data_IF_556324941170
#
_entry.id   IF_556324941170
#
_cell.length_a   1.000
_cell.length_b   1.000
_cell.length_c   1.000
_cell.angle_alpha   90.00
_cell.angle_beta   90.00
_cell.angle_gamma   90.00
#
_symmetry.space_group_name_H-M   'P 1'
#
loop_
_entity.id
_entity.type
_entity.pdbx_description
1 polymer ?
#
# COMPACT_ATOMS: atom_id res chain seq x y z
N UNK A 1 -21.12 -1.47 -9.21
CA UNK A 1 -20.97 -1.55 -10.52
C UNK A 1 -20.11 -0.38 -10.94
N UNK A 2 -18.98 -0.91 -10.78
CA UNK A 2 -17.85 0.08 -11.27
C UNK A 2 -17.59 0.39 -12.82
N UNK A 3 -17.84 1.07 -13.38
CA UNK A 3 -18.02 2.00 -14.99
C UNK A 3 -16.64 2.31 -15.00
N UNK A 4 -15.88 2.16 -15.85
CA UNK A 4 -14.51 1.91 -15.68
C UNK A 4 -13.73 0.78 -16.34
N UNK A 5 -12.60 0.87 -17.45
CA UNK A 5 -11.64 0.04 -17.04
C UNK A 5 -10.64 0.53 -16.72
N UNK A 6 -9.48 0.35 -16.28
CA UNK A 6 -8.07 0.95 -16.18
C UNK A 6 -7.90 1.54 -16.74
N UNK A 7 -7.38 2.55 -17.06
CA UNK A 7 -6.66 3.65 -17.92
C UNK A 7 -5.57 2.97 -18.71
N UNK A 8 -5.95 2.10 -19.93
CA UNK A 8 -4.46 1.90 -20.01
C UNK A 8 -4.15 2.88 -21.11
N UNK A 9 -2.93 3.71 -20.68
CA UNK A 9 -2.45 4.59 -21.60
C UNK A 9 -1.06 3.89 -22.02
N UNK A 10 -1.29 3.86 -23.51
CA UNK A 10 0.17 3.68 -24.21
C UNK A 10 0.76 4.97 -24.41
N UNK A 11 2.14 4.89 -23.63
CA UNK A 11 2.74 6.40 -23.70
C UNK A 11 4.12 5.51 -24.39
N UNK A 12 4.46 5.92 -25.54
CA UNK A 12 6.13 5.66 -26.05
C UNK A 12 5.67 3.77 -26.45
N UNK A 13 5.16 3.27 -26.60
CA UNK A 13 4.71 1.67 -26.97
C UNK A 13 4.72 0.81 -25.82
N UNK A 14 4.94 1.55 -24.36
CA UNK A 14 4.92 1.28 -23.35
C UNK A 14 3.34 1.33 -23.02
N UNK A 15 2.92 -0.06 -21.83
CA UNK A 15 1.50 -0.02 -21.70
C UNK A 15 1.23 0.39 -19.86
N UNK A 16 0.95 1.81 -19.60
CA UNK A 16 0.75 2.07 -18.14
C UNK A 16 -0.48 2.09 -17.73
N UNK A 17 -0.21 0.91 -16.77
CA UNK A 17 -1.45 0.86 -15.98
C UNK A 17 -2.16 2.15 -15.19
N UNK A 18 -2.83 3.14 -15.41
CA UNK A 18 -3.39 3.70 -14.42
C UNK A 18 -4.84 3.49 -14.13
N UNK A 19 -5.08 3.85 -12.98
CA UNK A 19 -6.54 3.73 -12.00
C UNK A 19 -6.84 5.45 -11.67
N UNK A 20 -8.29 5.81 -12.07
CA UNK A 20 -9.18 6.74 -11.18
C UNK A 20 -9.06 6.62 -10.24
N UNK A 21 -9.56 7.81 -9.18
CA UNK A 21 -9.85 8.15 -7.61
C UNK A 21 -10.63 7.10 -7.54
N UNK A 22 -11.98 6.75 -8.10
CA UNK A 22 -12.96 6.31 -8.17
C UNK A 22 -12.48 4.44 -7.77
N UNK A 23 -11.78 4.11 -9.31
CA UNK A 23 -11.24 2.48 -9.14
C UNK A 23 -10.34 2.51 -7.67
N UNK A 24 -9.52 3.55 -7.35
CA UNK A 24 -8.28 3.29 -6.25
C UNK A 24 -9.40 3.14 -4.85
N UNK A 25 -10.83 4.27 -5.02
CA UNK A 25 -11.46 4.44 -3.53
C UNK A 25 -12.11 2.87 -3.58
N UNK A 26 -12.61 2.26 -5.01
CA UNK A 26 -13.31 0.76 -4.76
C UNK A 26 -12.63 -0.42 -4.44
N UNK A 27 -11.39 0.30 -4.85
CA UNK A 27 -10.16 -1.20 -4.76
C UNK A 27 -9.91 -1.22 -3.50
N UNK A 28 -9.73 0.20 -2.42
CA UNK A 28 -9.81 -0.21 -0.79
C UNK A 28 -10.96 -0.11 -0.23
N UNK A 29 -12.21 -0.05 -0.70
CA UNK A 29 -13.51 0.00 -0.38
C UNK A 29 -13.53 -1.39 -0.09
N UNK A 30 -13.35 -2.52 -1.24
CA UNK A 30 -13.43 -3.70 -1.28
C UNK A 30 -12.45 -4.28 -0.86
N UNK A 31 -11.45 -4.12 -0.11
CA UNK A 31 -10.42 -4.90 0.49
C UNK A 31 -10.59 -4.74 1.85
N UNK A 32 -11.14 -3.31 2.53
CA UNK A 32 -11.14 -3.70 4.05
C UNK A 32 -12.61 -3.80 4.94
N UNK A 33 -13.82 -4.66 3.71
CA UNK A 33 -15.04 -4.66 4.84
C UNK A 33 -15.83 -4.48 5.44
N UNK A 34 -15.46 -2.72 5.69
CA UNK A 34 -15.99 -1.85 6.50
C UNK A 34 -17.22 -2.19 6.35
N UNK A 35 -18.10 -2.06 7.03
CA UNK A 35 -19.64 -1.98 7.08
C UNK A 35 -19.25 -0.34 7.30
N UNK A 36 -19.50 0.66 5.80
CA UNK A 36 -18.91 1.98 5.63
C UNK A 36 -19.98 2.76 5.86
N UNK A 37 -19.65 3.41 7.26
CA UNK A 37 -20.75 4.72 7.58
C UNK A 37 -20.06 5.97 6.80
N UNK A 38 -21.32 5.44 5.70
CA UNK A 38 -20.99 6.22 3.85
C UNK A 38 -20.31 6.98 3.54
N UNK A 39 -18.74 6.79 3.52
CA UNK A 39 -17.85 8.34 3.26
C UNK A 39 -16.66 7.91 4.00
N UNK A 40 -16.63 7.28 5.04
CA UNK A 40 -15.60 7.07 5.96
C UNK A 40 -14.12 6.78 4.84
N UNK A 41 -14.02 5.88 3.94
CA UNK A 41 -13.33 5.67 3.32
C UNK A 41 -12.67 6.98 2.23
N UNK A 42 -14.03 7.34 1.59
CA UNK A 42 -13.72 8.50 0.94
C UNK A 42 -13.43 9.46 1.20
N UNK A 43 -13.81 9.78 3.00
CA UNK A 43 -13.14 10.91 3.42
C UNK A 43 -11.63 11.20 3.97
N UNK A 44 -11.11 9.36 4.68
CA UNK A 44 -9.76 9.62 4.17
C UNK A 44 -8.93 10.01 3.20
N UNK A 45 -9.21 9.05 1.92
CA UNK A 45 -8.47 9.02 0.59
C UNK A 45 -8.38 10.62 0.50
N UNK A 46 -9.67 11.33 0.57
CA UNK A 46 -9.19 12.94 0.05
C UNK A 46 -8.04 13.52 0.81
N UNK A 47 -8.44 13.10 2.35
CA UNK A 47 -7.34 13.82 3.70
C UNK A 47 -5.85 13.53 2.98
N UNK A 48 -5.61 11.86 2.52
CA UNK A 48 -4.49 11.77 1.92
C UNK A 48 -4.11 12.79 0.37
N UNK A 49 -5.14 12.83 -0.71
CA UNK A 49 -4.93 13.86 -1.64
C UNK A 49 -4.54 15.23 -0.92
N UNK A 50 -5.07 16.13 -0.16
CA UNK A 50 -4.81 17.07 0.51
C UNK A 50 -3.19 17.39 0.94
N UNK A 51 -2.89 15.99 1.45
CA UNK A 51 -1.64 16.02 1.76
C UNK A 51 -0.16 15.75 0.95
N UNK A 52 -1.00 15.90 -0.32
CA UNK A 52 -0.42 15.57 -1.35
C UNK A 52 0.22 14.23 -1.87
N UNK A 53 -0.16 13.57 -1.04
CA UNK A 53 -0.26 11.73 -1.32
C UNK A 53 -0.85 10.80 -2.84
N UNK A 54 -0.49 10.19 -2.95
CA UNK A 54 1.15 9.76 -3.23
C UNK A 54 1.69 10.63 -4.12
N UNK A 55 3.19 10.86 -4.24
CA UNK A 55 3.60 11.67 -5.12
C UNK A 55 3.31 11.75 -6.31
N UNK A 56 2.93 12.53 -7.31
CA UNK A 56 2.81 12.80 -8.77
C UNK A 56 1.30 11.88 -9.38
N UNK A 57 0.32 11.83 -7.99
CA UNK A 57 -1.05 11.23 -8.40
C UNK A 57 -1.71 12.45 -8.52
N UNK A 58 -1.37 13.99 -7.70
CA UNK A 58 -2.33 14.76 -7.85
C UNK A 58 -1.69 15.78 -9.37
N UNK A 59 -2.41 15.88 -10.35
CA UNK A 59 -2.05 16.61 -11.62
C UNK A 59 -2.55 18.20 -11.48
N UNK A 60 -2.94 18.61 -10.52
CA UNK A 60 -3.51 20.20 -9.98
C UNK A 60 -4.97 20.29 -10.44
N UNK A 61 -5.50 21.49 -10.82
CA UNK A 61 -7.26 21.80 -10.86
C UNK A 61 -7.24 21.46 -11.67
N UNK A 62 -8.41 20.36 -12.10
CA UNK A 62 -9.08 20.14 -13.09
C UNK A 62 -7.84 18.99 -14.04
N UNK A 63 -7.84 18.57 -13.64
CA UNK A 63 -6.86 17.00 -14.29
C UNK A 63 -7.60 15.99 -13.50
N UNK A 64 -8.28 14.90 -14.15
CA UNK A 64 -8.16 13.64 -12.91
C UNK A 64 -6.99 13.48 -12.62
N UNK A 65 -7.33 13.40 -11.50
CA UNK A 65 -5.90 12.34 -11.02
C UNK A 65 -5.69 10.76 -11.24
N UNK A 66 -4.55 10.85 -11.77
CA UNK A 66 -4.35 8.95 -12.21
C UNK A 66 -3.11 8.31 -11.36
N UNK A 67 -3.57 7.00 -11.11
CA UNK A 67 -2.39 6.38 -9.79
C UNK A 67 -2.11 5.30 -11.05
N UNK A 68 -0.48 5.42 -11.03
CA UNK A 68 0.18 3.86 -11.17
C UNK A 68 0.36 3.03 -10.07
N UNK A 69 0.48 1.71 -10.50
CA UNK A 69 0.50 0.73 -9.71
C UNK A 69 1.06 1.24 -8.33
N UNK A 70 2.45 1.28 -8.53
CA UNK A 70 2.97 1.65 -7.35
C UNK A 70 2.67 3.07 -6.43
N UNK A 71 1.79 3.49 -6.77
CA UNK A 71 0.61 4.30 -6.02
C UNK A 71 -0.20 3.94 -5.74
N UNK A 72 -1.03 2.94 -6.37
CA UNK A 72 -2.09 2.01 -5.93
C UNK A 72 -1.10 1.88 -4.32
N UNK A 73 -0.16 0.68 -4.49
CA UNK A 73 0.27 -0.03 -3.35
C UNK A 73 0.24 0.76 -2.13
N UNK A 74 1.47 1.87 -2.62
CA UNK A 74 1.55 2.95 -1.24
C UNK A 74 0.04 3.67 -0.73
N UNK A 75 -1.12 3.46 -1.56
CA UNK A 75 -2.53 3.63 -0.54
C UNK A 75 -3.23 2.32 0.01
N UNK A 76 -2.61 1.25 -0.52
CA UNK A 76 -3.04 0.29 0.08
C UNK A 76 -2.72 0.40 1.32
N UNK A 77 -1.34 0.36 1.72
CA UNK A 77 -0.49 0.41 2.79
C UNK A 77 -0.97 1.37 3.75
N UNK A 78 -1.28 2.70 2.71
CA UNK A 78 -1.22 4.14 4.04
C UNK A 78 -3.29 3.44 4.71
N UNK A 79 -3.83 2.88 3.70
CA UNK A 79 -5.30 2.32 4.31
C UNK A 79 -4.77 1.09 5.61
N UNK A 80 -3.99 0.75 5.50
CA UNK A 80 -3.80 -0.38 6.39
C UNK A 80 -3.00 0.35 7.77
N UNK A 81 -1.83 0.87 7.42
CA UNK A 81 -1.42 1.61 8.60
C UNK A 81 -2.48 2.85 9.61
N UNK A 82 -3.42 3.29 8.42
CA UNK A 82 -4.48 3.70 9.26
C UNK A 82 -5.45 3.06 10.11
N UNK A 83 -5.89 1.81 9.19
CA UNK A 83 -6.81 0.84 10.35
C UNK A 83 -5.73 0.45 11.86
N UNK A 84 -4.96 0.29 11.76
CA UNK A 84 -3.81 0.06 12.98
C UNK A 84 -4.06 1.24 13.67
N UNK A 85 -4.48 2.95 13.67
CA UNK A 85 -4.77 3.62 14.23
C UNK A 85 -3.67 5.01 14.07
N UNK A 86 -2.56 4.77 12.83
CA UNK A 86 -1.43 5.95 12.69
C UNK A 86 -2.36 7.08 12.23
N UNK A 87 -1.33 8.11 12.81
CA UNK A 87 -2.23 9.01 11.92
C UNK A 87 -1.73 9.45 10.80
N UNK A 88 -2.80 10.40 9.68
CA UNK A 88 -2.22 10.27 8.34
C UNK A 88 -1.38 11.21 7.89
N UNK A 89 -1.10 12.09 8.87
CA UNK A 89 0.09 12.83 8.55
C UNK A 89 1.42 12.07 8.79
N UNK A 90 1.73 11.22 9.90
CA UNK A 90 2.51 10.51 9.89
C UNK A 90 2.78 9.61 8.69
N UNK A 91 1.71 8.50 8.54
CA UNK A 91 1.51 7.69 7.53
C UNK A 91 2.46 7.82 6.17
N UNK A 92 1.68 9.59 5.38
CA UNK A 92 2.31 10.07 4.19
C UNK A 92 3.72 10.14 5.03
N UNK A 93 4.68 10.49 6.35
CA UNK A 93 6.17 10.98 6.06
C UNK A 93 6.29 9.37 6.40
N UNK A 94 5.96 8.51 6.89
CA UNK A 94 6.71 6.97 6.95
C UNK A 94 6.90 6.81 5.61
N UNK A 95 6.11 7.08 4.85
CA UNK A 95 5.83 6.33 3.49
C UNK A 95 6.61 7.00 2.43
N UNK A 96 6.52 8.41 2.35
CA UNK A 96 7.32 8.92 1.85
C UNK A 96 8.64 9.19 2.29
N UNK A 97 9.37 8.78 3.17
CA UNK A 97 10.98 8.56 3.57
C UNK A 97 11.45 6.87 3.69
N UNK A 98 10.24 6.34 3.18
CA UNK A 98 10.69 4.92 3.49
C UNK A 98 10.07 4.08 2.35
N UNK A 99 9.57 4.76 1.64
CA UNK A 99 8.89 4.14 -0.13
C UNK A 99 9.98 3.39 -1.05
N UNK A 100 11.63 3.76 -1.16
CA UNK A 100 12.50 3.57 -1.87
C UNK A 100 12.87 2.11 -1.18
N UNK A 101 12.93 1.63 0.03
CA UNK A 101 13.03 0.32 0.71
C UNK A 101 11.58 -0.25 1.01
N UNK A 102 10.65 0.04 0.69
CA UNK A 102 9.42 -0.79 0.69
C UNK A 102 9.00 -1.32 -0.46
N UNK A 103 9.45 -0.39 -1.49
CA UNK A 103 8.72 -1.24 -3.18
C UNK A 103 9.31 -2.52 -3.79
N UNK A 104 10.88 -2.59 -3.27
CA UNK A 104 11.23 -3.97 -3.68
C UNK A 104 10.47 -5.27 -3.12
N UNK A 105 9.85 -4.95 -1.83
CA UNK A 105 9.03 -6.10 -1.03
C UNK A 105 7.70 -6.34 -1.39
N UNK A 106 6.92 -4.74 -1.63
CA UNK A 106 5.40 -4.88 -2.86
C UNK A 106 5.73 -5.73 -3.91
N UNK A 107 6.84 -5.16 -4.97
CA UNK A 107 6.82 -6.20 -6.30
C UNK A 107 7.10 -7.63 -5.84
N UNK A 108 7.80 -8.04 -4.91
CA UNK A 108 7.97 -9.35 -4.71
C UNK A 108 6.50 -10.20 -4.52
N UNK A 109 5.61 -9.48 -3.38
CA UNK A 109 4.72 -9.84 -2.57
C UNK A 109 3.86 -9.64 -4.11
N UNK A 110 4.03 -9.11 -5.15
CA UNK A 110 3.20 -9.03 -6.05
C UNK A 110 3.47 -10.28 -7.04
N UNK A 111 4.73 -10.56 -7.47
CA UNK A 111 5.09 -11.75 -7.99
C UNK A 111 4.19 -12.99 -6.71
N UNK A 112 4.94 -12.89 -5.55
CA UNK A 112 3.87 -14.23 -4.49
C UNK A 112 2.80 -14.13 -4.63
N UNK A 113 1.73 -13.19 -5.00
CA UNK A 113 0.19 -13.39 -5.76
C UNK A 113 -0.34 -14.07 -6.22
N UNK A 114 0.76 -14.58 -7.17
CA UNK A 114 0.40 -15.58 -8.32
C UNK A 114 0.27 -17.08 -7.89
N UNK A 115 0.87 -17.27 -6.58
CA UNK A 115 0.54 -18.36 -6.22
C UNK A 115 2.09 -19.42 -5.85
N UNK A 116 2.87 -18.52 -6.85
CA UNK A 116 4.39 -19.32 -6.67
C UNK A 116 5.33 -19.12 -5.60
N UNK A 117 4.86 -18.14 -4.46
CA UNK A 117 6.12 -18.83 -3.11
C UNK A 117 5.50 -19.08 -2.22
N UNK A 118 5.54 -20.15 -1.18
CA UNK A 118 5.35 -20.64 -0.16
C UNK A 118 5.15 -19.44 0.82
N UNK A 119 4.12 -19.75 1.49
CA UNK A 119 4.15 -18.02 2.74
C UNK A 119 5.52 -18.34 3.56
N UNK A 120 6.44 -19.07 3.29
CA UNK A 120 7.63 -18.72 4.45
C UNK A 120 8.48 -17.93 3.50
N UNK A 121 8.42 -18.03 2.64
CA UNK A 121 9.53 -17.46 1.66
C UNK A 121 9.15 -15.80 1.30
N UNK A 122 8.00 -15.64 1.90
CA UNK A 122 7.84 -13.98 1.77
C UNK A 122 8.18 -12.90 2.52
N UNK A 123 8.74 -11.67 2.14
CA UNK A 123 8.77 -10.98 2.38
C UNK A 123 7.30 -10.24 2.93
N UNK A 124 7.40 -9.73 4.52
CA UNK A 124 6.10 -8.98 4.96
C UNK A 124 6.70 -7.75 5.73
N UNK A 125 5.98 -7.02 5.47
CA UNK A 125 5.91 -5.26 6.08
C UNK A 125 6.18 -5.27 7.87
N UNK A 126 6.76 -5.19 8.94
CA UNK A 126 6.68 -5.22 9.81
C UNK A 126 6.76 -4.02 10.41
N UNK A 127 5.69 -3.24 11.63
CA UNK A 127 5.64 -2.23 12.39
C UNK A 127 5.83 -3.13 13.69
N UNK A 128 7.00 -1.90 14.81
CA UNK A 128 7.01 -2.22 15.71
C UNK A 128 6.08 -1.53 16.86
N UNK A 129 5.42 -2.31 17.51
CA UNK A 129 4.57 -1.58 18.78
C UNK A 129 4.94 -0.10 19.63
N UNK A 130 6.19 -0.21 19.85
CA UNK A 130 6.88 0.92 20.03
C UNK A 130 6.76 2.46 19.19
N UNK A 131 7.13 2.18 17.76
CA UNK A 131 6.05 3.03 16.67
C UNK A 131 5.00 3.34 16.89
N UNK A 132 4.15 2.05 16.91
CA UNK A 132 3.03 2.43 16.89
C UNK A 132 2.58 2.99 17.76
N UNK A 133 2.88 2.75 18.96
CA UNK A 133 2.54 3.87 20.40
C UNK A 133 3.26 5.44 20.27
N UNK A 134 4.11 5.52 19.30
CA UNK A 134 4.75 6.64 19.84
C UNK A 134 4.19 7.45 17.96
N UNK A 135 3.57 6.90 16.91
CA UNK A 135 2.96 7.00 16.56
C UNK A 135 0.99 7.52 16.37
N UNK A 136 0.27 6.87 17.85
CA UNK A 136 -0.80 7.36 18.25
C UNK A 136 -0.89 8.68 18.74
N UNK A 137 0.47 9.15 19.39
CA UNK A 137 0.88 10.22 20.28
C UNK A 137 0.76 11.32 19.65
N UNK A 138 0.00 12.34 19.82
CA UNK A 138 0.00 13.97 18.85
C UNK A 138 1.25 14.41 18.71
N UNK A 139 1.64 14.86 17.70
CA UNK A 139 2.51 15.44 16.97
C UNK A 139 3.40 16.41 18.07
N UNK A 140 4.32 15.79 18.32
CA UNK A 140 5.27 16.18 18.68
C UNK A 140 6.47 15.55 17.33
N UNK A 141 6.68 17.24 16.95
CA UNK A 141 7.35 17.40 15.24
C UNK A 141 8.65 16.95 15.60
N UNK A 142 9.56 16.57 16.59
CA UNK A 142 11.25 16.40 16.96
C UNK A 142 11.18 14.61 17.04
N UNK A 143 10.13 14.06 17.36
CA UNK A 143 10.71 12.47 16.69
C UNK A 143 11.01 11.89 16.03
N UNK A 144 11.98 11.76 15.21
CA UNK A 144 12.29 11.21 13.76
C UNK A 144 12.29 9.57 14.55
N UNK A 145 10.76 9.06 13.99
CA UNK A 145 11.27 7.23 14.12
C UNK A 145 11.79 7.02 13.36
N UNK A 146 13.00 6.40 13.36
CA UNK A 146 14.01 5.73 11.99
C UNK A 146 13.01 4.73 11.86
N UNK A 147 13.01 4.70 10.46
CA UNK A 147 12.19 3.67 10.06
C UNK A 147 11.35 2.58 10.95
N UNK A 148 10.27 3.02 10.85
CA UNK A 148 9.24 2.20 11.45
C UNK A 148 8.54 0.88 10.86
N UNK A 149 8.59 0.68 9.31
CA UNK A 149 8.29 -0.64 8.83
C UNK A 149 9.77 -1.13 8.43
N UNK A 150 9.79 -2.46 8.80
CA UNK A 150 10.58 -3.00 8.71
C UNK A 150 10.44 -4.47 7.95
N UNK A 151 11.27 -4.43 6.27
CA UNK A 151 11.10 -5.76 5.49
C UNK A 151 11.27 -7.26 6.39
N UNK A 152 10.83 -8.02 6.55
CA UNK A 152 11.45 -9.27 7.17
C UNK A 152 10.88 -10.82 6.20
N UNK A 153 11.46 -12.04 6.33
CA UNK A 153 11.08 -13.09 5.87
C UNK A 153 9.58 -13.24 6.64
N UNK A 154 8.34 -13.69 5.99
CA UNK A 154 7.60 -14.48 7.27
C UNK A 154 8.00 -15.87 8.01
N UNK A 155 8.87 -16.78 7.26
CA UNK A 155 9.35 -17.56 8.46
C UNK A 155 9.98 -16.74 9.84
N UNK A 156 10.55 -15.58 9.63
CA UNK A 156 10.88 -15.05 11.23
C UNK A 156 9.82 -14.59 12.19
N UNK A 157 8.80 -14.19 11.84
CA UNK A 157 7.47 -14.30 12.92
C UNK A 157 6.95 -15.72 13.55
N UNK A 158 7.60 -17.14 13.28
CA UNK A 158 7.83 -17.91 14.40
C UNK A 158 8.15 -17.79 15.36
N UNK A 159 9.49 -17.45 15.02
CA UNK A 159 10.41 -17.01 16.72
C UNK A 159 9.43 -16.18 17.39
N UNK A 160 8.65 -15.06 16.82
CA UNK A 160 8.01 -14.18 17.90
C UNK A 160 6.83 -14.77 18.23
N UNK A 161 5.91 -15.04 17.56
CA UNK A 161 4.67 -16.17 17.83
C UNK A 161 5.30 -16.95 19.26
N UNK A 162 7.03 -17.72 19.71
CA UNK A 162 7.07 -18.31 20.58
C UNK A 162 7.48 -17.86 21.55
N UNK A 163 7.70 -16.04 21.56
CA UNK A 163 8.15 -15.26 22.63
C UNK A 163 9.35 -14.80 22.47
N UNK A 164 10.43 -15.57 21.84
CA UNK A 164 12.15 -15.76 21.68
C UNK A 164 12.87 -14.35 21.61
N UNK A 165 11.89 -13.36 20.16
CA UNK A 165 12.69 -12.30 20.50
C UNK A 165 12.02 -10.83 20.38
N UNK A 166 10.87 -10.43 20.82
CA UNK A 166 10.41 -9.41 21.60
C UNK A 166 9.32 -9.14 21.75
N UNK A 167 8.49 -8.03 21.83
CA UNK A 167 7.33 -7.90 22.74
C UNK A 167 5.93 -7.92 21.58
N UNK A 168 4.60 -8.50 22.58
CA UNK A 168 3.83 -8.99 21.58
C UNK A 168 3.42 -8.22 20.27
N UNK A 169 3.31 -7.16 20.36
CA UNK A 169 2.19 -6.54 19.41
C UNK A 169 2.75 -5.72 18.57
N UNK A 170 2.82 -6.89 17.36
CA UNK A 170 3.10 -6.50 16.15
C UNK A 170 2.66 -6.28 14.71
N UNK A 171 2.21 -5.13 13.89
CA UNK A 171 1.24 -4.70 12.70
C UNK A 171 2.76 -5.97 11.56
N UNK A 172 1.47 -6.67 11.08
CA UNK A 172 2.41 -6.97 9.85
C UNK A 172 1.59 -7.00 8.59
N UNK A 173 2.01 -6.34 7.67
CA UNK A 173 1.57 -6.05 6.72
C UNK A 173 1.89 -7.34 5.62
N UNK A 174 1.28 -7.99 5.02
CA UNK A 174 1.63 -8.84 4.02
C UNK A 174 1.19 -8.23 2.80
N UNK A 175 2.21 -8.05 1.83
CA UNK A 175 2.15 -7.63 0.49
C UNK A 175 1.13 -8.77 -0.50
N UNK A 176 2.15 -9.90 -0.09
CA UNK A 176 1.10 -11.11 -1.26
C UNK A 176 0.01 -11.23 -0.78
N UNK A 177 -0.72 -11.14 -0.14
CA UNK A 177 -2.23 -11.08 0.59
C UNK A 177 -3.04 -9.87 0.20
N UNK A 178 -2.35 -8.63 -0.19
CA UNK A 178 -2.36 -7.17 -0.44
C UNK A 178 -2.91 -7.55 -1.55
N UNK A 179 -2.30 -7.91 -2.29
CA UNK A 179 -1.99 -8.34 -4.19
C UNK A 179 -3.28 -9.22 -4.23
N UNK A 180 -2.72 -10.32 -3.41
CA UNK A 180 -4.30 -11.83 -3.72
C UNK A 180 -5.50 -11.12 -3.54
N UNK A 181 -5.95 -10.43 -2.94
CA UNK A 181 -7.40 -9.39 -2.24
C UNK A 181 -7.46 -8.52 -3.14
N UNK A 182 -6.66 -7.91 -3.84
CA UNK A 182 -6.63 -7.27 -5.01
C UNK A 182 -7.31 -7.39 -6.28
N UNK A 183 -6.95 -8.72 -6.44
CA UNK A 183 -6.61 -9.60 -7.55
C UNK A 183 -8.26 -10.15 -7.53
N UNK A 184 -8.60 -10.69 -6.14
CA UNK A 184 -9.96 -11.01 -5.86
C UNK A 184 -10.97 -10.18 -6.24
N UNK A 185 -11.03 -8.74 -5.53
CA UNK A 185 -11.50 -8.17 -5.93
C UNK A 185 -11.45 -7.14 -7.30
N UNK A 186 -10.59 -7.66 -8.16
CA UNK A 186 -10.53 -6.72 -9.49
C UNK A 186 -9.90 -7.29 -10.36
N UNK A 187 -10.64 -8.95 -11.10
CA UNK A 187 -9.60 -9.75 -11.66
C UNK A 187 -9.04 -8.98 -12.91
N UNK A 188 -9.52 -7.72 -13.42
CA UNK A 188 -8.53 -7.04 -14.78
C UNK A 188 -7.52 -7.04 -14.66
N UNK A 189 -7.24 -6.94 -13.10
CA UNK A 189 -6.00 -6.52 -12.95
C UNK A 189 -4.93 -7.81 -12.77
N UNK A 190 -5.35 -9.36 -12.99
CA UNK A 190 -4.98 -10.57 -12.83
C UNK A 190 -4.55 -10.95 -14.06
N UNK A 191 -4.81 -9.95 -15.54
CA UNK A 191 -4.39 -10.18 -17.02
C UNK A 191 -2.94 -9.46 -16.89
N UNK A 192 -1.92 -8.15 -16.01
CA UNK A 192 -0.97 -8.71 -15.83
C UNK A 192 0.10 -9.35 -16.22
N UNK A 193 0.89 -9.39 -17.24
CA UNK A 193 2.36 -9.94 -16.85
C UNK A 193 3.42 -9.23 -15.84
N UNK A 194 4.23 -10.40 -15.67
CA UNK A 194 5.46 -10.34 -15.06
C UNK A 194 6.26 -8.94 -15.46
N UNK A 195 6.27 -8.65 -17.10
CA UNK A 195 7.08 -7.77 -17.44
C UNK A 195 5.98 -6.41 -17.33
N UNK A 196 4.84 -6.42 -17.48
CA UNK A 196 4.21 -5.21 -17.53
C UNK A 196 4.06 -4.37 -15.78
N UNK A 197 4.32 -5.00 -15.19
CA UNK A 197 4.60 -5.41 -13.36
C UNK A 197 6.13 -4.07 -13.27
N UNK A 198 7.19 -4.72 -13.49
CA UNK A 198 8.49 -4.17 -13.67
C UNK A 198 8.60 -3.28 -14.82
N UNK A 199 7.76 -2.77 -15.51
CA UNK A 199 7.32 -1.77 -16.03
C UNK A 199 6.40 -0.83 -15.76
N UNK A 200 5.63 -1.15 -14.96
CA UNK A 200 4.38 -0.13 -13.70
C UNK A 200 5.66 0.21 -12.72
N UNK A 201 6.39 -0.01 -12.18
CA UNK A 201 7.55 -0.26 -10.65
C UNK A 201 8.31 1.14 -11.24
N UNK A 202 8.50 1.02 -12.52
CA UNK A 202 9.92 1.59 -13.13
C UNK A 202 9.28 3.37 -13.79
N UNK A 203 8.07 3.07 -14.13
CA UNK A 203 7.40 4.01 -15.31
C UNK A 203 7.25 5.12 -14.25
N UNK A 204 7.28 5.72 -12.79
CA UNK A 204 7.48 6.67 -12.03
C UNK A 204 8.40 7.16 -11.26
N UNK A 205 9.59 7.21 -11.51
CA UNK A 205 10.61 7.86 -11.35
C UNK A 205 10.46 9.31 -11.70
#
# INVERSE_FOLDING_TARGET
MLKGLPLTTVMEGVRVLGFSFGEVEGIVRAMHDVADEAGAIGSRFRYFQRLRFPEGANTGRGVPATYGLDQLMQVLVAFELSEAGMSPTRIVRTLRTNWARLRPVMRQGWAAGRGMAEWREREVLVLEPAALTDASRAEDAYVSVENPLVPMPAFALNGWAQGRDGPPRLLVIDPGRLVSELRRAFPIVTALTAEDLDEAFESYR
#
